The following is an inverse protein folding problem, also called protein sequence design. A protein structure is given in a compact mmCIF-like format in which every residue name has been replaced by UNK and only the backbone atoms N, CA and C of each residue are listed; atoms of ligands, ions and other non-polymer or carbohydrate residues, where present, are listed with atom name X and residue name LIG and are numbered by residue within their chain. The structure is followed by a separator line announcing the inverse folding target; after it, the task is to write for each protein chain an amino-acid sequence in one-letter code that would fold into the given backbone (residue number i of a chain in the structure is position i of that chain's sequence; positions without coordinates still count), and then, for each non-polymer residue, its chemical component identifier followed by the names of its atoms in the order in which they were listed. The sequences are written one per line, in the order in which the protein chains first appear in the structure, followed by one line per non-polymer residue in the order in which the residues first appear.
data_IF_578548913776
#
_entry.id   IF_578548913776
#
_cell.length_a   1.000
_cell.length_b   1.000
_cell.length_c   1.000
_cell.angle_alpha   90.00
_cell.angle_beta   90.00
_cell.angle_gamma   90.00
#
_symmetry.space_group_name_H-M   'P 1'
#
loop_
_entity.id
_entity.type
_entity.pdbx_description
1 polymer ?
#
# COMPACT_ATOMS: atom_id res chain seq x y z
N UNK A 1 1.32 -5.19 -15.09
CA UNK A 1 0.95 -5.47 -16.38
C UNK A 1 1.31 -6.93 -16.27
N UNK A 2 0.38 -7.87 -16.72
CA UNK A 2 0.03 -8.88 -17.34
C UNK A 2 1.46 -9.44 -18.33
N UNK A 3 2.29 -10.29 -18.04
CA UNK A 3 3.03 -10.48 -19.41
C UNK A 3 2.21 -12.36 -19.48
N UNK A 4 2.20 -12.06 -21.03
CA UNK A 4 2.21 -13.79 -21.82
C UNK A 4 0.82 -13.95 -22.00
N UNK A 5 -0.38 -14.84 -21.29
CA UNK A 5 -1.81 -14.72 -21.70
C UNK A 5 -2.36 -13.83 -21.06
N UNK A 6 -3.86 -13.87 -21.33
CA UNK A 6 -5.17 -12.85 -20.62
C UNK A 6 -5.32 -13.71 -19.47
N UNK A 7 -4.78 -12.66 -18.69
CA UNK A 7 -5.46 -12.81 -16.94
C UNK A 7 -6.41 -13.08 -16.47
N UNK A 8 -6.69 -14.41 -15.80
CA UNK A 8 -8.01 -14.91 -15.14
C UNK A 8 -8.93 -14.03 -14.59
N UNK A 9 -10.33 -14.03 -14.87
CA UNK A 9 -11.20 -12.97 -13.75
C UNK A 9 -10.28 -12.76 -12.21
N UNK A 10 -9.65 -13.69 -11.75
CA UNK A 10 -9.58 -13.72 -10.69
C UNK A 10 -7.99 -12.67 -10.24
N UNK A 11 -7.07 -13.15 -11.43
CA UNK A 11 -5.95 -11.96 -11.10
C UNK A 11 -6.52 -10.24 -11.85
N UNK A 12 -7.20 -10.63 -12.73
CA UNK A 12 -7.66 -9.30 -13.09
C UNK A 12 -8.37 -8.78 -11.77
N UNK A 13 -9.23 -9.04 -10.92
CA UNK A 13 -9.72 -8.52 -9.68
C UNK A 13 -8.58 -8.13 -9.03
N UNK A 14 -7.68 -9.17 -8.37
CA UNK A 14 -6.67 -9.09 -7.27
C UNK A 14 -5.72 -7.32 -7.98
N UNK A 15 -5.32 -7.50 -9.14
CA UNK A 15 -4.66 -6.25 -9.66
C UNK A 15 -5.36 -4.68 -9.65
N UNK A 16 -6.96 -5.09 -10.08
CA UNK A 16 -7.45 -3.96 -10.20
C UNK A 16 -8.06 -3.30 -8.92
N UNK A 17 -7.99 -4.23 -7.88
CA UNK A 17 -8.68 -4.09 -6.63
C UNK A 17 -7.44 -3.20 -5.62
N UNK A 18 -6.37 -3.80 -5.86
CA UNK A 18 -4.97 -3.61 -5.34
C UNK A 18 -4.75 -1.83 -5.42
N UNK A 19 -4.97 -1.91 -7.02
CA UNK A 19 -4.14 -0.53 -7.78
C UNK A 19 -5.22 0.74 -7.30
N UNK A 20 -6.58 0.43 -7.29
CA UNK A 20 -7.26 1.09 -6.63
C UNK A 20 -7.74 1.38 -4.87
N UNK A 21 -7.33 0.40 -4.31
CA UNK A 21 -6.73 0.59 -2.57
C UNK A 21 -5.54 1.46 -2.50
N UNK A 22 -4.45 1.41 -3.35
CA UNK A 22 -3.50 2.30 -3.28
C UNK A 22 -4.18 4.26 -3.88
N UNK A 23 -4.91 3.93 -4.85
CA UNK A 23 -5.77 5.77 -4.97
C UNK A 23 -6.58 5.18 -4.15
N UNK A 24 -6.80 4.74 -3.11
CA UNK A 24 -7.86 5.49 -2.43
C UNK A 24 -7.34 5.98 -0.85
N UNK A 25 -5.96 5.73 -0.41
CA UNK A 25 -5.15 5.91 0.48
C UNK A 25 -4.65 7.45 -0.23
N UNK A 26 -4.35 7.30 -1.33
CA UNK A 26 -4.16 8.48 -1.73
C UNK A 26 -4.80 10.09 -1.76
N UNK A 27 -6.07 9.30 -1.96
CA UNK A 27 -7.15 10.29 -2.14
C UNK A 27 -7.75 10.14 -0.90
N UNK A 28 -7.24 9.95 0.43
CA UNK A 28 -7.51 10.28 1.59
C UNK A 28 -6.91 11.27 2.31
N UNK A 29 -5.59 11.62 1.61
CA UNK A 29 -4.71 12.91 1.79
C UNK A 29 -5.46 14.56 1.73
N UNK A 30 -5.82 14.95 2.40
CA UNK A 30 -6.05 16.01 2.54
C UNK A 30 -5.28 17.51 2.80
N UNK A 31 -4.23 17.28 2.79
CA UNK A 31 -2.99 17.67 3.14
C UNK A 31 -2.13 17.68 4.27
N UNK A 32 -1.81 19.01 4.51
CA UNK A 32 -1.16 19.71 5.72
C UNK A 32 -2.11 19.27 7.09
N UNK A 33 -1.37 18.27 7.95
CA UNK A 33 -2.41 17.91 9.18
C UNK A 33 -2.95 16.54 8.95
N UNK A 34 -2.79 15.88 7.63
CA UNK A 34 -3.40 14.47 7.69
C UNK A 34 -2.95 13.28 8.09
N UNK A 35 -3.55 12.40 8.90
CA UNK A 35 -3.30 11.50 9.83
C UNK A 35 -2.93 10.24 8.93
N UNK A 36 -2.06 9.51 9.53
CA UNK A 36 -1.46 8.23 8.59
C UNK A 36 -2.80 6.92 9.15
N UNK A 37 -3.22 7.16 10.15
CA UNK A 37 -4.44 6.12 9.87
C UNK A 37 -5.38 6.33 8.76
N UNK A 38 -5.88 7.62 8.47
CA UNK A 38 -7.39 8.12 7.04
C UNK A 38 -6.04 6.58 5.93
N UNK A 39 -5.03 7.20 5.87
CA UNK A 39 -4.62 6.31 4.16
C UNK A 39 -4.71 5.16 4.65
N UNK A 40 -4.44 4.35 6.21
CA UNK A 40 -4.52 2.88 6.22
C UNK A 40 -6.21 2.25 5.94
N UNK A 41 -7.15 3.22 7.04
CA UNK A 41 -8.49 3.31 7.03
C UNK A 41 -9.27 3.11 5.67
N UNK A 42 -8.52 3.43 4.52
CA UNK A 42 -9.01 4.01 3.38
C UNK A 42 -8.70 2.58 2.76
N UNK A 43 -7.25 2.22 2.66
CA UNK A 43 -6.70 1.51 2.04
C UNK A 43 -7.94 0.16 2.24
N UNK A 44 -7.70 0.20 3.20
CA UNK A 44 -8.50 -1.66 4.23
C UNK A 44 -9.98 -1.28 3.84
N UNK A 45 -10.36 -0.87 4.02
CA UNK A 45 -11.59 -0.51 2.99
C UNK A 45 -12.04 -0.92 2.00
N UNK A 46 -11.39 -0.57 0.86
CA UNK A 46 -11.29 -1.37 -0.35
C UNK A 46 -10.96 -2.84 -0.99
N UNK A 47 -9.99 -2.86 0.20
CA UNK A 47 -9.15 -4.24 -0.11
C UNK A 47 -10.00 -5.46 0.91
N UNK A 48 -10.86 -4.58 1.90
CA UNK A 48 -11.80 -5.97 3.05
C UNK A 48 -12.99 -6.18 2.26
N UNK A 49 -13.33 -5.08 1.46
CA UNK A 49 -14.81 -4.51 0.56
C UNK A 49 -15.13 -5.95 -0.71
N UNK A 50 -13.49 -6.41 -1.50
CA UNK A 50 -13.52 -7.15 -2.23
C UNK A 50 -12.39 -8.38 -1.75
N UNK A 51 -12.66 -8.57 -0.63
CA UNK A 51 -12.63 -9.80 0.30
C UNK A 51 -10.83 -10.49 0.00
N UNK A 52 -10.46 -9.49 -0.23
CA UNK A 52 -8.82 -9.72 -0.53
C UNK A 52 -8.22 -9.49 1.13
N UNK A 53 -7.22 -10.52 0.77
CA UNK A 53 -6.03 -10.65 2.15
C UNK A 53 -5.75 -9.29 1.93
N UNK A 54 -4.70 -8.86 3.48
CA UNK A 54 -4.51 -7.34 3.50
C UNK A 54 -2.93 -7.80 4.22
N UNK A 55 -1.90 -7.83 3.59
CA UNK A 55 -0.58 -8.14 4.59
C UNK A 55 -0.04 -6.86 4.97
N UNK A 56 -0.05 -7.64 6.44
CA UNK A 56 0.22 -6.28 7.56
C UNK A 56 1.59 -6.54 8.08
N UNK A 57 2.22 -7.74 7.58
CA UNK A 57 3.75 -7.69 8.10
C UNK A 57 5.22 -6.15 7.32
N UNK A 58 4.43 -5.88 5.98
CA UNK A 58 5.06 -4.75 5.46
C UNK A 58 4.03 -3.48 4.84
N UNK A 59 4.42 -2.23 5.16
CA UNK A 59 4.21 -1.33 5.29
C UNK A 59 4.58 -0.40 4.35
N UNK A 60 3.82 0.41 3.78
CA UNK A 60 4.50 1.77 3.80
C UNK A 60 5.28 2.67 4.49
N UNK A 61 6.23 3.72 4.01
CA UNK A 61 7.04 4.35 4.90
C UNK A 61 7.12 5.93 4.30
N UNK A 62 8.32 6.66 5.44
CA UNK A 62 8.81 8.00 5.14
C UNK A 62 9.93 8.04 4.02
N UNK A 63 9.94 8.74 2.98
CA UNK A 63 10.75 8.73 1.96
C UNK A 63 11.96 10.09 2.01
N UNK A 64 12.85 10.14 2.24
CA UNK A 64 13.95 11.37 2.29
C UNK A 64 15.51 10.67 1.65
N UNK A 65 16.61 11.08 2.76
CA UNK A 65 17.81 10.96 2.54
C UNK A 65 18.15 9.64 2.60
N UNK A 66 17.04 9.05 3.17
CA UNK A 66 17.03 7.41 3.11
C UNK A 66 15.64 6.87 2.18
N UNK A 67 15.64 5.81 1.69
CA UNK A 67 14.51 4.73 1.02
C UNK A 67 13.30 4.40 1.95
N UNK A 68 14.22 3.99 3.15
CA UNK A 68 13.14 4.14 3.85
C UNK A 68 12.92 4.39 5.34
N UNK A 69 12.21 5.66 5.54
CA UNK A 69 12.28 6.42 6.55
C UNK A 69 10.76 6.66 7.91
N UNK A 70 11.06 6.75 9.14
CA UNK A 70 9.81 7.34 9.60
C UNK A 70 8.92 8.41 8.76
N UNK A 71 7.37 8.26 9.02
CA UNK A 71 6.92 7.31 9.60
C UNK A 71 6.23 5.98 8.61
N UNK A 72 5.86 4.99 9.32
CA UNK A 72 5.48 4.30 8.55
C UNK A 72 4.20 4.24 8.58
N UNK A 73 3.34 3.98 7.39
CA UNK A 73 2.26 4.13 6.40
C UNK A 73 1.60 2.41 6.34
N UNK A 74 0.93 2.38 7.12
CA UNK A 74 0.20 1.32 7.34
C UNK A 74 -0.95 0.83 6.19
N UNK A 75 -1.22 -0.30 5.68
CA UNK A 75 -2.44 -0.57 4.40
C UNK A 75 -3.55 -0.62 5.45
N UNK A 76 -3.42 -0.44 6.51
CA UNK A 76 -4.88 -0.83 7.44
C UNK A 76 -4.90 -0.01 8.64
N UNK A 77 -6.32 0.12 8.89
CA UNK A 77 -6.49 0.71 10.78
C UNK A 77 -5.89 0.26 11.87
N UNK A 78 -5.13 0.89 12.22
CA UNK A 78 -4.81 0.98 13.71
C UNK A 78 -5.40 1.94 14.35
N UNK A 79 -6.06 2.25 15.13
CA UNK A 79 -6.66 3.07 16.10
C UNK A 79 -5.80 3.64 17.04
N UNK A 80 -5.03 4.29 16.98
CA UNK A 80 -4.33 5.39 18.05
C UNK A 80 -2.79 5.36 17.87
N UNK A 81 -2.42 5.13 16.07
CA UNK A 81 -1.24 4.91 16.22
C UNK A 81 -0.82 5.85 15.28
N UNK A 82 -1.87 6.69 14.38
CA UNK A 82 -1.34 7.49 13.16
C UNK A 82 -0.34 8.35 13.98
N UNK A 83 0.14 8.80 12.67
CA UNK A 83 1.28 9.99 12.61
C UNK A 83 0.85 11.48 11.89
N UNK A 84 0.63 12.37 12.37
CA UNK A 84 0.44 13.24 11.29
C UNK A 84 1.48 13.99 10.47
N UNK A 85 1.21 14.05 9.09
CA UNK A 85 1.73 14.09 8.33
C UNK A 85 1.79 16.24 7.55
N UNK A 86 2.96 16.03 7.39
CA UNK A 86 3.28 17.99 7.20
C UNK A 86 3.13 17.96 5.82
N UNK A 87 3.32 19.34 5.57
CA UNK A 87 3.61 19.95 4.19
C UNK A 87 4.94 19.74 4.05
N UNK A 88 5.34 19.00 3.13
CA UNK A 88 6.32 18.70 2.21
C UNK A 88 7.47 17.46 2.68
N UNK A 89 6.20 16.58 3.44
CA UNK A 89 6.98 15.24 3.55
C UNK A 89 6.74 14.62 2.43
N UNK A 90 7.04 13.25 2.53
CA UNK A 90 7.59 12.37 1.41
C UNK A 90 7.34 11.27 1.72
N UNK A 91 6.00 10.55 1.12
CA UNK A 91 5.52 9.23 1.98
C UNK A 91 5.69 7.80 0.48
N UNK A 92 5.96 6.82 0.78
CA UNK A 92 5.34 5.98 0.24
C UNK A 92 4.67 5.31 0.62
N UNK A 93 3.45 4.45 -0.41
CA UNK A 93 2.03 4.63 -0.02
C UNK A 93 1.59 2.98 -0.79
N UNK A 94 2.06 2.06 0.08
CA UNK A 94 2.23 0.54 -0.98
C UNK A 94 1.23 -0.35 -0.26
N UNK A 95 0.19 -0.38 -0.79
CA UNK A 95 -0.88 -1.95 -0.59
C UNK A 95 -0.37 -3.18 -1.28
N UNK A 96 -0.30 -3.59 -0.13
CA UNK A 96 -0.16 -5.46 -0.67
C UNK A 96 -1.16 -6.41 -0.20
N UNK A 97 -2.07 -7.04 -1.48
CA UNK A 97 -3.04 -7.84 -1.06
C UNK A 97 -2.85 -9.06 -1.77
N UNK A 98 -3.85 -10.07 -1.30
CA UNK A 98 -3.83 -11.78 -1.50
C UNK A 98 -4.72 -12.26 -2.15
N UNK A 99 -5.03 -13.32 -2.18
CA UNK A 99 -6.46 -14.16 -3.30
C UNK A 99 -6.89 -14.56 -1.80
N UNK A 100 -6.02 -14.97 -0.71
CA UNK A 100 -5.77 -16.18 -0.17
C UNK A 100 -5.66 -15.58 1.06
N UNK A 101 -4.95 -16.00 2.39
CA UNK A 101 -4.40 -15.92 3.67
C UNK A 101 -3.68 -14.55 3.84
N UNK A 102 -3.55 -13.62 4.40
CA UNK A 102 -2.80 -12.52 4.75
C UNK A 102 -1.35 -12.61 4.97
N UNK A 103 -1.22 -14.11 5.71
CA UNK A 103 0.33 -14.21 5.64
C UNK A 103 1.27 -14.48 4.92
N UNK A 104 2.32 -13.98 5.50
CA UNK A 104 3.91 -14.31 4.40
C UNK A 104 4.85 -14.99 5.40
N UNK A 105 5.77 -15.13 4.56
CA UNK A 105 7.34 -15.82 5.11
C UNK A 105 8.22 -15.24 4.46
N UNK A 106 9.39 -14.83 4.91
CA UNK A 106 10.76 -14.46 4.48
C UNK A 106 11.48 -15.75 3.93
N UNK A 107 12.20 -16.06 2.95
CA UNK A 107 12.85 -17.17 2.77
C UNK A 107 14.07 -16.85 3.45
N UNK A 108 14.07 -17.91 4.03
CA UNK A 108 15.69 -18.36 5.32
C UNK A 108 16.90 -18.41 4.38
N UNK A 109 17.02 -18.76 3.09
CA UNK A 109 18.21 -18.97 2.50
C UNK A 109 19.04 -17.35 1.87
N UNK A 110 18.22 -16.77 1.34
CA UNK A 110 18.52 -15.06 1.09
C UNK A 110 17.93 -14.02 2.25
N UNK A 111 17.10 -13.92 2.94
CA UNK A 111 16.42 -13.33 3.64
C UNK A 111 15.75 -12.42 3.11
N UNK A 112 15.80 -12.45 1.85
CA UNK A 112 14.68 -11.20 1.59
C UNK A 112 13.45 -11.40 0.08
N UNK A 113 13.35 -12.66 -0.01
CA UNK A 113 12.31 -13.43 -0.91
C UNK A 113 10.78 -13.16 0.07
N UNK A 114 10.12 -12.80 -0.38
CA UNK A 114 8.77 -12.82 0.78
C UNK A 114 7.47 -13.60 -0.61
N UNK A 115 7.11 -14.53 0.26
CA UNK A 115 5.92 -15.45 -0.28
C UNK A 115 4.74 -15.32 0.71
N UNK A 116 3.48 -15.68 0.08
CA UNK A 116 2.27 -16.09 0.74
C UNK A 116 2.39 -17.45 1.71
N UNK A 117 1.90 -17.39 2.47
CA UNK A 117 2.15 -18.97 3.07
C UNK A 117 1.40 -19.70 2.88
N UNK A 118 0.40 -19.71 2.09
CA UNK A 118 -0.96 -20.47 1.21
C UNK A 118 -0.10 -20.52 -0.06
N UNK A 119 0.76 -20.27 -0.49
CA UNK A 119 0.49 -19.76 -2.23
C UNK A 119 -0.07 -19.03 -3.31
N UNK A 120 -1.35 -18.68 -2.43
CA UNK A 120 -2.03 -17.97 -3.09
C UNK A 120 -1.00 -16.23 -3.86
N UNK A 121 -2.06 -15.91 -4.76
CA UNK A 121 -1.21 -14.78 -5.53
C UNK A 121 -1.59 -13.75 -5.07
N UNK A 122 -0.63 -13.13 -4.94
CA UNK A 122 -0.65 -11.33 -3.88
C UNK A 122 0.15 -10.41 -5.27
N UNK A 123 -0.73 -9.28 -5.01
CA UNK A 123 -0.43 -8.28 -6.03
C UNK A 123 0.21 -6.96 -4.61
N UNK A 124 0.95 -5.97 -5.72
CA UNK A 124 1.45 -4.95 -5.07
C UNK A 124 1.94 -3.98 -5.86
N UNK A 125 1.39 -2.29 -5.40
CA UNK A 125 0.76 -1.45 -6.12
C UNK A 125 2.07 -0.67 -5.02
N UNK A 126 2.15 1.00 -5.82
CA UNK A 126 3.52 1.50 -5.17
C UNK A 126 3.13 2.72 -5.93
N UNK A 127 2.69 4.18 -5.08
CA UNK A 127 3.41 5.14 -5.40
C UNK A 127 4.53 6.24 -4.55
N UNK A 128 5.31 6.93 -4.95
CA UNK A 128 5.72 8.08 -4.03
C UNK A 128 4.80 9.05 -3.91
N UNK A 129 4.57 9.72 -2.71
CA UNK A 129 3.89 10.68 -2.83
C UNK A 129 4.21 12.15 -1.86
N UNK A 130 3.89 13.56 -2.28
CA UNK A 130 4.37 14.42 -1.39
C UNK A 130 3.31 15.71 -0.95
N UNK A 131 3.19 15.39 0.49
CA UNK A 131 2.35 15.86 1.06
C UNK A 131 2.37 17.38 0.76
N UNK A 132 1.32 18.19 0.43
CA UNK A 132 1.04 19.19 -0.31
C UNK A 132 -0.07 20.20 0.75
N UNK A 133 0.02 21.47 0.52
CA UNK A 133 -1.14 22.00 1.93
C UNK A 133 -2.26 21.68 1.86
N UNK A 134 -2.55 21.33 0.57
CA UNK A 134 -4.24 20.96 0.49
C UNK A 134 -5.14 19.34 -0.40
N UNK A 135 -3.31 18.73 -0.57
CA UNK A 135 -3.84 17.72 -1.01
C UNK A 135 -2.60 16.95 -0.66
N UNK A 136 -2.04 15.66 -2.21
CA UNK A 136 -0.68 15.34 -2.69
C UNK A 136 -0.65 15.38 -3.97
N UNK A 137 0.73 15.51 -4.05
CA UNK A 137 1.18 14.98 -5.53
C UNK A 137 2.01 13.64 -5.78
N UNK A 138 1.26 13.14 -6.62
CA UNK A 138 1.95 12.08 -6.65
C UNK A 138 3.33 11.79 -7.76
N UNK A 139 4.36 11.58 -7.56
CA UNK A 139 5.85 11.62 -7.51
C UNK A 139 6.25 10.84 -8.66
N UNK A 140 6.09 9.50 -8.24
CA UNK A 140 6.07 8.18 -9.89
C UNK A 140 5.21 8.19 -10.28
N UNK A 141 4.01 8.82 -10.54
CA UNK A 141 2.97 8.72 -11.96
C UNK A 141 4.33 9.39 -13.50
N UNK A 142 3.78 7.70 -14.67
CA UNK A 142 4.25 7.72 -15.65
C UNK A 142 3.31 8.56 -16.35
N UNK A 143 4.34 9.68 -17.00
CA UNK A 143 3.50 10.59 -18.07
C UNK A 143 2.96 10.30 -19.62
#
# INVERSE_FOLDING_TARGET
MVVGEKPSGAIKHLLSVTEKSLYAGINAIHGDGTNTEEIGAAIEAVLKQAKLGIVRELVGHGVGLEMHMPPDIPNYHIKGSGVVLHEGDTIAIEPMATLGSEKIRTDSQDGWTITTKDGSLAAHFEHTVLITKDGAEILTKIR
#
